data_IF_425221370177
#
_entry.id   IF_425221370177
#
_cell.length_a   1.000
_cell.length_b   1.000
_cell.length_c   1.000
_cell.angle_alpha   90.00
_cell.angle_beta   90.00
_cell.angle_gamma   90.00
#
_symmetry.space_group_name_H-M   'P 1'
#
loop_
_entity.id
_entity.type
_entity.pdbx_description
1 polymer ?
#
# COMPACT_ATOMS: atom_id res chain seq x y z
N UNK A 1 41.43 11.88 -3.28
CA UNK A 1 41.66 11.51 -5.00
C UNK A 1 39.74 11.56 -5.67
N UNK A 2 39.71 11.67 -7.13
CA UNK A 2 38.56 11.39 -7.41
C UNK A 2 37.85 10.03 -8.11
N UNK A 3 37.31 8.91 -7.34
CA UNK A 3 36.92 7.59 -7.57
C UNK A 3 35.74 8.31 -8.51
N UNK A 4 35.35 7.42 -10.07
CA UNK A 4 34.83 7.31 -10.90
C UNK A 4 33.53 6.02 -10.49
N UNK A 5 32.18 6.36 -10.23
CA UNK A 5 31.27 4.87 -9.95
C UNK A 5 31.03 4.61 -11.28
N UNK A 6 31.06 3.06 -11.58
CA UNK A 6 30.36 2.39 -12.23
C UNK A 6 29.25 2.07 -12.21
N UNK A 7 28.27 2.35 -13.32
CA UNK A 7 26.73 2.19 -13.37
C UNK A 7 26.07 0.81 -13.79
N UNK A 8 27.50 -0.49 -13.77
CA UNK A 8 27.40 -1.34 -14.09
C UNK A 8 26.05 -2.13 -12.68
N UNK A 9 26.14 -1.69 -11.35
CA UNK A 9 25.56 -2.15 -10.57
C UNK A 9 24.04 -2.49 -10.69
N UNK A 10 23.40 -1.61 -11.83
CA UNK A 10 21.95 -1.16 -12.35
C UNK A 10 21.38 -2.87 -12.89
N UNK A 11 22.19 -3.73 -13.59
CA UNK A 11 21.65 -4.80 -14.28
C UNK A 11 22.40 -6.00 -13.69
N UNK A 12 22.20 -5.48 -12.29
CA UNK A 12 22.81 -7.28 -10.96
C UNK A 12 21.48 -7.34 -10.70
N UNK A 13 21.34 -8.58 -10.93
CA UNK A 13 20.34 -9.31 -9.99
C UNK A 13 21.32 -9.89 -9.10
N UNK A 14 19.98 -9.70 -7.72
CA UNK A 14 20.14 -10.16 -6.30
C UNK A 14 19.32 -10.76 -5.87
N UNK A 15 19.41 -11.84 -4.58
CA UNK A 15 18.51 -12.51 -4.19
C UNK A 15 18.56 -11.55 -2.60
N UNK A 16 17.69 -10.74 -2.37
CA UNK A 16 17.47 -9.89 -1.48
C UNK A 16 16.18 -9.71 -0.79
N UNK A 17 15.52 -9.54 0.57
CA UNK A 17 14.38 -9.77 1.47
C UNK A 17 14.39 -8.00 1.40
N UNK A 18 12.73 -8.39 0.79
CA UNK A 18 12.38 -6.65 0.80
C UNK A 18 12.26 -5.87 1.85
N UNK A 19 11.91 -6.62 3.46
CA UNK A 19 12.17 -6.51 4.79
C UNK A 19 13.26 -5.98 5.05
N UNK A 20 14.98 -6.28 4.35
CA UNK A 20 16.07 -5.76 4.64
C UNK A 20 16.41 -4.92 3.77
N UNK A 21 15.59 -4.24 2.81
CA UNK A 21 15.95 -2.96 2.35
C UNK A 21 15.19 -1.69 2.48
N UNK A 22 14.46 -1.86 3.59
CA UNK A 22 13.36 -0.76 4.31
C UNK A 22 14.23 -0.79 5.46
N UNK A 23 14.98 0.23 5.57
CA UNK A 23 15.26 1.07 6.92
C UNK A 23 14.26 0.82 7.85
N UNK A 24 15.03 0.06 9.32
CA UNK A 24 14.02 -0.09 10.17
C UNK A 24 13.45 1.41 11.20
N UNK A 25 14.30 2.83 10.93
CA UNK A 25 13.93 4.16 11.18
C UNK A 25 12.79 4.32 10.31
N UNK A 26 12.41 3.93 9.09
CA UNK A 26 11.43 4.31 8.22
C UNK A 26 10.14 4.73 8.58
N UNK A 27 9.41 5.88 8.10
CA UNK A 27 8.13 6.26 8.67
C UNK A 27 7.37 4.56 8.80
N UNK A 28 7.13 4.17 7.58
CA UNK A 28 6.11 3.07 7.27
C UNK A 28 6.39 1.67 7.82
N UNK A 29 7.30 1.45 8.68
CA UNK A 29 8.04 0.47 9.79
C UNK A 29 7.03 0.95 11.28
N UNK A 30 7.22 2.61 10.78
CA UNK A 30 6.49 3.16 12.40
C UNK A 30 5.02 3.19 12.25
N UNK A 31 4.25 3.10 11.36
CA UNK A 31 3.07 3.26 10.87
C UNK A 31 2.56 1.49 11.16
N UNK A 32 3.21 0.37 10.34
CA UNK A 32 3.12 -0.80 10.68
C UNK A 32 2.75 -1.19 12.08
N UNK A 33 3.98 -0.67 13.02
CA UNK A 33 3.98 -0.92 14.35
C UNK A 33 2.73 -0.80 15.59
N UNK A 34 2.48 0.82 15.04
CA UNK A 34 1.46 1.44 15.65
C UNK A 34 0.11 1.03 15.32
N UNK A 35 0.14 0.92 14.08
CA UNK A 35 -1.72 0.10 13.79
C UNK A 35 -1.51 -0.99 13.43
N UNK A 36 -2.85 -1.75 14.52
CA UNK A 36 -3.05 -3.01 13.79
C UNK A 36 -3.89 -2.66 12.73
N UNK A 37 -3.93 -3.21 11.75
CA UNK A 37 -4.98 -2.90 10.53
C UNK A 37 -5.78 -4.09 10.89
N UNK A 38 -6.38 -4.81 11.36
CA UNK A 38 -7.03 -6.26 11.77
C UNK A 38 -8.23 -5.84 11.75
N UNK A 39 -8.80 -4.86 12.62
CA UNK A 39 -9.94 -4.11 13.08
C UNK A 39 -10.63 -3.62 11.69
N UNK A 40 -10.02 -3.50 10.16
CA UNK A 40 -10.51 -3.22 9.29
C UNK A 40 -11.65 -4.14 8.59
N UNK A 41 -11.52 -5.83 9.08
CA UNK A 41 -11.92 -6.66 8.67
C UNK A 41 -12.97 -6.36 9.28
N UNK A 42 -13.00 -6.40 9.71
CA UNK A 42 -14.53 -6.28 11.24
C UNK A 42 -15.23 -5.13 10.76
N UNK A 43 -15.10 -4.27 10.35
CA UNK A 43 -15.57 -2.90 9.88
C UNK A 43 -16.10 -2.84 8.33
N UNK A 44 -15.99 -3.60 7.56
CA UNK A 44 -15.72 -4.22 5.59
C UNK A 44 -16.53 -5.16 5.76
N UNK A 45 -16.86 -5.93 6.92
CA UNK A 45 -17.08 -7.80 6.63
C UNK A 45 -18.70 -7.76 5.64
N UNK A 46 -19.71 -7.09 6.72
CA UNK A 46 -20.73 -6.74 5.68
C UNK A 46 -21.06 -6.35 4.61
N UNK A 47 -19.75 -5.42 3.97
CA UNK A 47 -19.48 -5.36 2.34
C UNK A 47 -18.67 -6.30 1.54
N UNK A 48 -18.38 -7.23 2.01
CA UNK A 48 -17.82 -8.57 1.22
C UNK A 48 -18.58 -9.52 1.36
N UNK A 49 -18.49 -10.37 0.38
CA UNK A 49 -18.81 -11.73 0.31
C UNK A 49 -17.69 -12.77 0.09
N UNK A 50 -17.60 -13.65 1.05
CA UNK A 50 -16.41 -14.55 1.69
C UNK A 50 -16.38 -15.86 0.78
N UNK A 51 -17.42 -15.87 0.01
CA UNK A 51 -17.71 -17.58 -0.46
C UNK A 51 -17.73 -17.53 -1.74
N UNK A 52 -18.04 -16.12 -3.18
CA UNK A 52 -18.71 -16.27 -4.34
C UNK A 52 -18.04 -15.00 -4.77
N UNK A 53 -17.78 -15.29 -6.18
CA UNK A 53 -17.16 -14.20 -6.73
C UNK A 53 -15.78 -13.89 -6.93
N UNK A 54 -15.79 -12.95 -7.76
CA UNK A 54 -14.04 -12.60 -8.23
C UNK A 54 -13.74 -11.77 -6.71
N UNK A 55 -12.51 -12.62 -6.49
CA UNK A 55 -11.37 -11.63 -5.06
C UNK A 55 -11.26 -10.29 -5.60
N UNK A 56 -12.19 -9.53 -4.71
CA UNK A 56 -11.74 -7.91 -4.64
C UNK A 56 -9.80 -7.72 -4.38
N UNK A 57 -9.78 -6.46 -4.38
CA UNK A 57 -7.86 -6.02 -3.63
C UNK A 57 -8.76 -6.11 -2.20
N UNK A 58 -7.61 -6.64 -1.47
CA UNK A 58 -7.83 -6.24 0.27
C UNK A 58 -8.34 -5.30 1.61
N UNK A 59 -9.13 -5.18 1.20
CA UNK A 59 -9.76 -3.79 1.71
C UNK A 59 -8.65 -3.33 3.08
N UNK A 60 -7.58 -3.86 3.78
CA UNK A 60 -6.50 -3.37 4.27
C UNK A 60 -5.73 -2.49 3.41
N UNK A 61 -5.52 -3.60 2.56
CA UNK A 61 -4.47 -2.42 1.34
C UNK A 61 -4.96 -1.69 0.93
N UNK A 62 -6.41 -1.68 0.71
CA UNK A 62 -7.06 -0.49 -0.38
C UNK A 62 -6.91 1.07 1.12
N UNK A 63 -7.30 0.49 2.72
CA UNK A 63 -6.86 1.24 3.36
C UNK A 63 -5.44 2.14 3.56
N UNK A 64 -4.40 1.14 3.27
CA UNK A 64 -3.17 1.29 3.42
C UNK A 64 -2.61 2.04 2.70
N UNK A 65 -3.12 1.87 1.29
CA UNK A 65 -2.90 2.95 0.54
C UNK A 65 -3.36 4.37 0.51
N UNK A 66 -4.56 4.48 1.64
CA UNK A 66 -4.74 6.21 1.45
C UNK A 66 -4.14 6.22 2.58
N UNK A 67 -3.56 5.67 3.51
CA UNK A 67 -2.93 6.30 4.36
C UNK A 67 -1.38 6.52 3.88
N UNK A 68 -0.93 6.04 2.86
CA UNK A 68 0.34 6.43 2.42
C UNK A 68 0.26 7.67 1.32
N UNK A 69 -1.09 7.71 1.15
CA UNK A 69 -1.17 8.87 0.17
C UNK A 69 -1.32 10.27 1.07
N UNK A 70 -2.09 9.87 2.54
CA UNK A 70 -2.48 10.96 3.61
C UNK A 70 -1.43 11.43 4.26
N UNK A 71 -0.19 10.46 4.67
CA UNK A 71 1.34 10.62 5.60
C UNK A 71 1.77 10.98 4.85
N UNK A 72 2.37 10.79 3.72
CA UNK A 72 3.33 11.06 2.70
C UNK A 72 2.56 12.18 2.26
N UNK A 73 1.66 12.77 2.08
CA UNK A 73 1.15 13.94 1.61
C UNK A 73 1.15 14.35 -0.17
N UNK A 74 1.04 12.92 -0.54
CA UNK A 74 0.66 12.44 -2.08
C UNK A 74 -0.96 13.63 -2.71
N UNK A 75 -0.52 14.01 -3.72
CA UNK A 75 -1.73 14.48 -4.07
C UNK A 75 -2.72 14.38 -4.82
N UNK A 76 -2.52 12.84 -4.94
CA UNK A 76 -3.59 12.26 -5.77
C UNK A 76 -3.23 10.56 -6.11
N UNK A 77 -4.81 9.62 -5.54
CA UNK A 77 -4.35 8.21 -5.92
C UNK A 77 -3.76 7.65 -7.17
N UNK A 78 -3.87 8.91 -8.21
CA UNK A 78 -3.33 8.06 -8.96
C UNK A 78 -1.39 8.07 -9.17
N UNK A 79 -1.11 8.70 -8.40
CA UNK A 79 0.17 9.35 -8.36
C UNK A 79 0.83 8.58 -6.78
N UNK A 80 0.28 8.35 -6.00
CA UNK A 80 0.50 7.29 -4.93
C UNK A 80 0.22 6.01 -5.64
N UNK A 81 -0.55 5.46 -6.46
CA UNK A 81 -0.28 4.08 -7.12
C UNK A 81 0.84 4.27 -7.68
N UNK A 82 1.28 4.96 -8.54
CA UNK A 82 2.58 5.20 -9.43
C UNK A 82 3.82 5.07 -8.73
N UNK A 83 3.50 5.74 -7.02
CA UNK A 83 5.01 5.96 -6.15
C UNK A 83 4.71 4.06 -5.68
N UNK A 84 3.65 3.43 -5.58
CA UNK A 84 3.70 2.54 -4.64
C UNK A 84 4.33 1.05 -6.13
N UNK A 85 4.43 1.74 -7.14
CA UNK A 85 4.77 0.54 -8.06
C UNK A 85 6.36 0.84 -7.82
N UNK A 86 6.99 1.83 -7.58
CA UNK A 86 8.64 2.56 -8.08
C UNK A 86 9.00 1.69 -6.50
N UNK A 87 8.44 2.18 -5.16
CA UNK A 87 8.72 2.63 -4.13
C UNK A 87 8.49 0.84 -3.19
N UNK A 88 9.96 0.78 -2.99
CA UNK A 88 10.36 -0.47 -1.98
C UNK A 88 9.59 -0.32 -1.03
N UNK A 89 9.67 0.43 -0.24
CA UNK A 89 9.24 0.72 1.54
C UNK A 89 7.81 0.48 1.35
N UNK A 90 6.98 1.51 0.31
CA UNK A 90 5.53 1.46 -0.09
C UNK A 90 4.99 -0.45 -0.09
N UNK A 91 5.85 -0.65 -1.20
CA UNK A 91 5.15 -2.03 -1.37
C UNK A 91 5.25 -3.30 -0.13
N UNK A 92 6.66 -3.17 0.53
CA UNK A 92 6.80 -3.63 2.14
C UNK A 92 5.40 -3.22 2.86
N UNK A 93 5.03 -2.36 3.26
CA UNK A 93 3.66 -1.56 3.84
C UNK A 93 2.43 -2.22 3.48
N UNK A 94 2.64 -2.45 1.99
CA UNK A 94 1.10 -3.08 1.34
C UNK A 94 1.26 -4.77 1.86
N UNK A 95 2.42 -5.28 2.22
CA UNK A 95 2.97 -6.92 2.42
C UNK A 95 3.23 -7.33 0.53
N UNK A 96 3.67 -6.87 -0.42
CA UNK A 96 3.79 -6.68 -2.10
C UNK A 96 5.08 -6.84 -2.38
N UNK A 97 5.77 -8.32 -3.28
CA UNK A 97 6.75 -8.35 -3.14
C UNK A 97 6.68 -7.60 -5.02
N UNK A 98 8.06 -7.72 -5.66
CA UNK A 98 8.74 -6.72 -6.62
C UNK A 98 7.36 -7.33 -7.94
N UNK A 99 6.99 -8.84 -7.88
CA UNK A 99 6.46 -9.19 -9.08
C UNK A 99 4.64 -8.83 -9.17
N UNK A 100 4.12 -8.66 -7.82
CA UNK A 100 3.05 -8.21 -7.48
C UNK A 100 2.52 -7.38 -8.22
N UNK A 101 1.77 -7.40 -9.49
CA UNK A 101 1.24 -6.43 -10.21
C UNK A 101 0.61 -5.40 -9.01
N UNK A 102 0.55 -4.04 -9.27
CA UNK A 102 -0.10 -2.60 -8.50
C UNK A 102 -1.33 -3.07 -9.00
N UNK A 103 -2.93 -2.87 -8.38
CA UNK A 103 -3.95 -2.62 -9.01
C UNK A 103 -3.43 -1.11 -9.43
N UNK A 104 -4.80 -0.93 -11.17
CA UNK A 104 -4.73 0.08 -11.74
C UNK A 104 -5.80 1.15 -10.90
N UNK A 105 -5.30 2.89 -10.89
CA UNK A 105 -6.11 3.34 -10.21
C UNK A 105 -7.97 3.13 -10.51
N UNK A 106 -8.21 3.31 -11.64
CA UNK A 106 -9.57 2.83 -11.85
C UNK A 106 -9.99 1.51 -10.60
N UNK A 107 -9.53 0.46 -10.47
CA UNK A 107 -9.97 -0.31 -9.58
C UNK A 107 -9.85 -0.04 -8.23
N UNK A 108 -9.02 0.83 -7.61
CA UNK A 108 -9.45 2.13 -6.55
C UNK A 108 -11.04 2.25 -6.21
N UNK A 109 -10.69 3.11 -7.58
CA UNK A 109 -11.71 4.14 -7.59
C UNK A 109 -13.10 3.74 -7.88
N UNK A 110 -13.29 2.20 -8.29
CA UNK A 110 -14.60 1.44 -8.43
C UNK A 110 -14.70 0.37 -7.09
N UNK A 111 -13.45 0.14 -6.40
CA UNK A 111 -13.75 -0.19 -5.17
C UNK A 111 -14.85 0.86 -3.78
N UNK A 112 -14.11 1.69 -3.94
CA UNK A 112 -14.11 3.04 -3.41
C UNK A 112 -15.50 3.66 -3.39
N UNK A 113 -16.11 3.45 -4.95
CA UNK A 113 -17.47 3.95 -5.24
C UNK A 113 -18.76 2.93 -4.95
N UNK A 114 -18.03 1.70 -5.21
CA UNK A 114 -19.28 0.41 -4.62
C UNK A 114 -19.68 0.01 -3.08
N UNK A 115 -18.52 0.07 -2.32
CA UNK A 115 -18.21 -0.12 -1.32
C UNK A 115 -17.75 0.69 0.18
N UNK A 116 -17.43 1.69 -0.53
CA UNK A 116 -17.33 2.87 0.38
C UNK A 116 -17.80 3.85 0.09
N UNK A 117 -18.80 4.29 -0.73
CA UNK A 117 -19.59 5.58 -1.02
C UNK A 117 -20.37 5.18 -0.22
N UNK A 118 -21.02 6.62 0.35
CA UNK A 118 -22.01 6.73 1.90
C UNK A 118 -21.42 5.83 2.96
N UNK A 119 -20.65 5.61 3.10
CA UNK A 119 -19.76 4.87 4.57
C UNK A 119 -19.55 5.99 4.98
N UNK A 120 -19.47 5.78 6.61
CA UNK A 120 -18.57 6.83 7.61
C UNK A 120 -17.22 5.72 8.01
N UNK A 121 -16.83 4.82 7.34
CA UNK A 121 -15.78 3.88 6.83
C UNK A 121 -14.26 5.01 6.99
N UNK A 122 -14.36 5.62 6.36
CA UNK A 122 -12.85 6.74 6.73
C UNK A 122 -13.11 7.74 7.72
N UNK A 123 -14.35 8.42 8.74
CA UNK A 123 -14.30 9.18 9.43
C UNK A 123 -14.21 8.23 10.66
N UNK A 124 -14.55 7.06 10.72
CA UNK A 124 -14.26 5.76 12.13
C UNK A 124 -13.00 5.86 11.92
N UNK A 125 -12.09 5.75 10.73
CA UNK A 125 -10.30 5.53 11.02
C UNK A 125 -9.65 6.39 10.88
N UNK A 126 -9.89 7.63 10.50
CA UNK A 126 -9.36 9.04 10.57
C UNK A 126 -9.41 10.03 11.69
N UNK A 127 -10.66 10.17 11.92
CA UNK A 127 -10.92 11.16 12.51
C UNK A 127 -12.11 11.04 14.08
N UNK A 128 -11.03 10.04 14.56
CA UNK A 128 -11.26 9.76 16.08
C UNK A 128 -10.49 10.16 16.79
#
# INVERSE_FOLDING_TARGET
>A
MLSKQSMEGRYQISMIALDEVVPANHLVRKLEAAIDFSFIYDLVEDLYCLDNGRPSIDPVVLIKMVFIQYVFGIKSMRKTIDEIDTSVAYRWFLGFDFNKKIPHFSTFGKNYERRFKDTDLFEKIFYH
#
